data_IF_779867843628
#
_entry.id   IF_779867843628
#
_cell.length_a   1.000
_cell.length_b   1.000
_cell.length_c   1.000
_cell.angle_alpha   90.00
_cell.angle_beta   90.00
_cell.angle_gamma   90.00
#
_symmetry.space_group_name_H-M   'P 1'
#
loop_
_entity.id
_entity.type
_entity.pdbx_description
1 polymer ?
#
# COMPACT_ATOMS: atom_id res chain seq x y z
N UNK A 1 -39.15 27.07 -23.72
CA UNK A 1 -37.50 26.85 -23.46
C UNK A 1 -37.87 25.66 -21.93
N UNK A 2 -37.70 24.80 -22.37
CA UNK A 2 -38.00 23.44 -21.11
C UNK A 2 -36.50 23.29 -20.64
N UNK A 3 -36.13 23.10 -20.01
CA UNK A 3 -35.03 23.10 -19.25
C UNK A 3 -34.28 21.14 -19.20
N UNK A 4 -33.76 20.63 -19.71
CA UNK A 4 -33.99 19.40 -19.79
C UNK A 4 -32.23 19.03 -18.73
N UNK A 5 -32.98 18.85 -17.29
CA UNK A 5 -31.85 18.07 -16.38
C UNK A 5 -31.81 16.81 -16.84
N UNK A 6 -30.18 16.15 -16.93
CA UNK A 6 -29.75 15.84 -17.20
C UNK A 6 -29.32 14.64 -15.81
N UNK A 7 -30.40 13.78 -15.36
CA UNK A 7 -29.56 13.38 -14.59
C UNK A 7 -28.28 12.43 -15.02
N UNK A 8 -27.15 12.80 -14.14
CA UNK A 8 -26.16 11.79 -14.18
C UNK A 8 -26.21 10.72 -13.72
N UNK A 9 -26.08 9.55 -14.68
CA UNK A 9 -26.22 8.27 -14.40
C UNK A 9 -24.85 7.16 -12.68
N UNK A 10 -25.68 7.41 -12.16
CA UNK A 10 -24.93 6.67 -10.82
C UNK A 10 -24.04 5.61 -11.77
N UNK A 11 -22.66 5.85 -11.72
CA UNK A 11 -22.11 4.57 -11.83
C UNK A 11 -22.61 3.47 -11.10
N UNK A 12 -23.10 2.49 -12.28
CA UNK A 12 -23.37 1.42 -10.63
C UNK A 12 -22.16 0.73 -10.18
N UNK A 13 -21.72 0.48 -9.45
CA UNK A 13 -20.32 -0.08 -8.81
C UNK A 13 -20.52 -1.46 -9.06
N UNK A 14 -19.85 -2.29 -9.78
CA UNK A 14 -19.91 -3.36 -10.00
C UNK A 14 -20.05 -4.39 -8.85
N UNK A 15 -20.78 -4.87 -8.27
CA UNK A 15 -20.97 -5.73 -7.22
C UNK A 15 -20.22 -6.79 -7.44
N UNK A 16 -19.74 -7.34 -8.22
CA UNK A 16 -19.21 -8.56 -8.90
C UNK A 16 -17.94 -8.53 -8.89
N UNK A 17 -17.13 -9.07 -8.32
CA UNK A 17 -15.70 -8.64 -8.21
C UNK A 17 -15.11 -9.21 -6.69
N UNK A 18 -13.92 -8.88 -6.58
CA UNK A 18 -12.56 -9.03 -5.04
C UNK A 18 -12.62 -7.73 -4.36
N UNK A 19 -12.77 -8.01 -3.19
CA UNK A 19 -12.39 -6.85 -2.12
C UNK A 19 -10.98 -7.70 -1.86
N UNK A 20 -10.31 -6.84 -1.53
CA UNK A 20 -9.02 -6.62 -0.71
C UNK A 20 -8.01 -5.80 0.27
N UNK A 21 -8.23 -6.63 1.60
CA UNK A 21 -7.43 -5.59 2.75
C UNK A 21 -6.10 -6.51 3.15
N UNK A 22 -5.29 -5.52 3.77
CA UNK A 22 -4.25 -6.17 4.18
C UNK A 22 -4.07 -5.89 5.55
N UNK A 23 -3.22 -6.73 6.53
CA UNK A 23 -3.30 -7.46 7.97
C UNK A 23 -2.10 -7.61 7.84
N UNK A 24 -1.59 -7.14 9.42
CA UNK A 24 -0.32 -7.69 10.04
C UNK A 24 -0.10 -8.67 10.78
N UNK A 25 -1.75 -9.57 10.72
CA UNK A 25 -1.72 -10.59 11.23
C UNK A 25 -2.17 -12.01 11.09
N UNK A 26 -1.99 -12.98 10.96
CA UNK A 26 -2.43 -14.73 10.08
C UNK A 26 -4.16 -14.64 10.47
N UNK A 27 -4.70 -14.22 11.68
CA UNK A 27 -5.83 -14.24 11.51
C UNK A 27 -6.87 -13.22 11.54
N UNK A 28 -6.24 -12.00 10.79
CA UNK A 28 -7.07 -11.32 9.93
C UNK A 28 -7.71 -10.21 11.02
N UNK A 29 -7.05 -9.84 12.16
CA UNK A 29 -7.46 -8.90 13.03
C UNK A 29 -7.14 -7.75 13.50
N UNK A 30 -5.64 -7.39 12.82
CA UNK A 30 -4.83 -6.29 12.81
C UNK A 30 -4.80 -5.77 11.52
N UNK A 31 -5.89 -4.98 10.91
CA UNK A 31 -6.26 -4.79 9.53
C UNK A 31 -5.18 -3.31 9.73
N UNK A 32 -4.52 -3.05 8.28
CA UNK A 32 -3.61 -1.91 7.58
C UNK A 32 -4.65 -1.24 6.87
N UNK A 33 -4.60 0.15 6.98
CA UNK A 33 -4.88 0.65 6.15
C UNK A 33 -4.41 1.27 4.78
N UNK A 34 -5.76 1.22 3.90
CA UNK A 34 -5.01 1.42 2.31
C UNK A 34 -4.28 3.26 2.68
N UNK A 35 -3.31 3.25 1.58
CA UNK A 35 -2.33 4.39 1.62
C UNK A 35 -1.58 3.94 2.32
N UNK A 36 -1.20 2.96 3.46
CA UNK A 36 -0.24 2.47 4.03
C UNK A 36 1.09 2.05 3.49
N UNK A 37 2.18 2.68 4.06
CA UNK A 37 3.87 2.21 3.53
C UNK A 37 4.11 1.01 4.49
N UNK A 38 4.47 -0.44 3.44
CA UNK A 38 4.62 -1.44 4.38
C UNK A 38 6.20 -1.82 4.20
N UNK A 39 6.63 -2.14 5.08
CA UNK A 39 8.34 -2.98 4.78
C UNK A 39 8.48 -4.35 5.03
N UNK A 40 9.79 -4.68 4.61
CA UNK A 40 9.87 -6.02 4.47
C UNK A 40 9.38 -6.56 5.91
N UNK A 41 8.76 -7.75 5.90
CA UNK A 41 8.12 -8.47 7.05
C UNK A 41 7.04 -9.13 6.25
N UNK A 42 6.54 -9.70 7.12
CA UNK A 42 5.16 -10.93 6.52
C UNK A 42 4.17 -10.32 7.13
N UNK A 43 2.81 -10.37 6.00
CA UNK A 43 1.95 -9.83 5.95
C UNK A 43 0.52 -10.78 5.62
N UNK A 44 -0.39 -10.63 5.37
CA UNK A 44 -1.74 -11.34 5.25
C UNK A 44 -2.63 -10.26 4.30
N UNK A 45 -3.38 -10.97 2.82
CA UNK A 45 -3.72 -10.09 2.37
C UNK A 45 -4.89 -11.13 2.60
N UNK A 46 -6.27 -10.29 2.86
CA UNK A 46 -7.68 -10.94 2.92
C UNK A 46 -8.47 -10.41 1.40
N UNK A 47 -9.31 -11.57 0.90
CA UNK A 47 -9.89 -11.37 -0.26
C UNK A 47 -11.14 -11.83 0.36
N UNK A 48 -12.05 -10.71 -0.36
CA UNK A 48 -13.48 -11.35 -0.35
C UNK A 48 -13.83 -11.37 -1.43
N UNK A 49 -14.85 -12.19 -1.72
CA UNK A 49 -15.61 -12.84 -3.18
C UNK A 49 -17.26 -11.83 -2.57
N UNK A 50 -17.03 -10.65 -3.97
CA UNK A 50 -18.43 -10.38 -4.23
C UNK A 50 -19.14 -10.50 -5.01
N UNK A 51 -20.56 -10.73 -5.20
CA UNK A 51 -21.44 -11.09 -5.96
C UNK A 51 -21.31 -12.63 -6.70
N UNK A 52 -21.37 -12.69 -8.06
CA UNK A 52 -21.42 -14.08 -8.36
C UNK A 52 -19.92 -14.04 -8.71
N UNK A 53 -19.10 -13.44 -8.56
CA UNK A 53 -17.47 -13.75 -9.27
C UNK A 53 -17.24 -14.80 -8.96
N UNK A 54 -15.73 -15.17 -10.21
CA UNK A 54 -15.56 -16.70 -9.41
C UNK A 54 -14.74 -16.68 -8.74
N UNK A 55 -14.55 -18.25 -7.80
CA UNK A 55 -13.53 -19.12 -6.80
C UNK A 55 -12.30 -17.63 -7.13
N UNK A 56 -11.62 -16.84 -6.02
CA UNK A 56 -10.60 -16.54 -5.84
C UNK A 56 -9.27 -17.74 -6.31
N UNK A 57 -8.70 -17.93 -7.14
CA UNK A 57 -7.87 -19.19 -7.17
C UNK A 57 -6.38 -18.87 -7.08
N UNK A 58 -6.13 -17.64 -7.47
CA UNK A 58 -4.88 -17.61 -7.85
C UNK A 58 -4.69 -15.68 -7.58
N UNK A 59 -3.60 -15.44 -7.07
CA UNK A 59 -3.13 -13.46 -6.91
C UNK A 59 -1.64 -13.43 -7.78
N UNK A 60 -1.67 -12.41 -8.22
CA UNK A 60 -0.58 -11.58 -8.63
C UNK A 60 -0.28 -10.24 -7.95
N UNK A 61 0.99 -9.85 -8.22
CA UNK A 61 1.33 -8.57 -7.25
C UNK A 61 2.36 -8.11 -8.26
N UNK A 62 2.00 -7.14 -8.45
CA UNK A 62 2.97 -5.94 -9.14
C UNK A 62 3.78 -4.81 -8.25
N UNK A 63 4.59 -5.29 -7.58
CA UNK A 63 5.80 -4.29 -6.62
C UNK A 63 6.65 -3.28 -7.00
N UNK A 64 6.48 -2.34 -5.91
CA UNK A 64 7.68 -1.53 -6.70
C UNK A 64 9.13 -1.93 -6.49
N UNK A 65 9.75 -2.07 -7.18
CA UNK A 65 11.20 -2.58 -7.49
C UNK A 65 11.12 -3.98 -8.23
N UNK A 66 11.79 -4.93 -7.89
CA UNK A 66 12.24 -5.85 -8.98
C UNK A 66 12.34 -7.49 -7.90
N UNK A 67 12.09 -7.10 -6.47
CA UNK A 67 12.60 -8.51 -6.05
C UNK A 67 11.19 -9.00 -5.15
N UNK A 68 10.21 -8.54 -5.02
CA UNK A 68 8.61 -8.54 -4.08
C UNK A 68 7.71 -8.49 -5.70
N UNK A 69 7.71 -9.30 -6.18
CA UNK A 69 6.36 -9.58 -7.24
C UNK A 69 5.90 -10.90 -7.18
N UNK A 70 4.61 -10.99 -7.34
CA UNK A 70 4.04 -11.92 -7.04
C UNK A 70 3.52 -12.92 -8.62
N UNK A 71 3.95 -13.77 -9.47
CA UNK A 71 2.99 -14.59 -10.26
C UNK A 71 1.90 -15.60 -10.01
N UNK A 72 0.69 -15.86 -10.22
CA UNK A 72 -0.07 -16.44 -9.93
C UNK A 72 -0.05 -17.87 -8.82
N UNK A 73 0.06 -16.59 -7.22
CA UNK A 73 0.10 -17.35 -6.78
C UNK A 73 -0.97 -18.20 -5.96
N UNK A 74 -1.23 -19.43 -5.26
CA UNK A 74 -2.34 -20.00 -5.02
C UNK A 74 -2.80 -19.46 -4.02
N UNK A 75 -4.18 -18.88 -3.62
CA UNK A 75 -4.73 -18.83 -2.85
C UNK A 75 -5.23 -19.61 -1.85
N UNK A 76 -5.15 -19.11 -0.48
CA UNK A 76 -5.87 -20.43 0.33
C UNK A 76 -7.24 -20.08 0.93
N UNK A 77 -8.29 -20.73 0.66
CA UNK A 77 -9.55 -20.96 1.37
C UNK A 77 -9.38 -20.98 3.01
N UNK A 78 -10.22 -19.88 3.39
CA UNK A 78 -9.78 -19.78 5.37
C UNK A 78 -11.40 -20.31 5.81
N UNK A 79 -11.98 -20.73 4.71
CA UNK A 79 -13.33 -21.04 5.42
C UNK A 79 -14.97 -19.86 5.02
N UNK A 80 -15.81 -20.04 5.28
CA UNK A 80 -17.18 -19.40 5.20
C UNK A 80 -17.11 -18.08 3.94
N UNK A 81 -16.19 -18.67 3.22
CA UNK A 81 -16.34 -17.33 1.61
C UNK A 81 -14.95 -16.56 2.20
N UNK A 82 -14.21 -16.53 2.85
CA UNK A 82 -13.23 -15.89 2.98
C UNK A 82 -11.84 -16.32 2.70
N UNK A 83 -11.03 -15.88 2.24
CA UNK A 83 -9.82 -16.23 1.65
C UNK A 83 -8.61 -15.57 2.27
N UNK A 84 -7.11 -15.90 1.54
CA UNK A 84 -5.91 -15.58 2.31
C UNK A 84 -4.70 -15.82 1.40
N UNK A 85 -4.28 -14.77 1.12
CA UNK A 85 -2.85 -14.82 0.74
C UNK A 85 -1.66 -14.52 1.78
N UNK A 86 -0.86 -15.66 1.98
CA UNK A 86 0.50 -15.19 2.90
C UNK A 86 1.48 -14.26 2.12
N UNK A 87 1.65 -12.61 2.47
CA UNK A 87 2.67 -11.71 1.62
C UNK A 87 3.57 -11.67 2.17
N UNK A 88 4.99 -12.19 1.75
CA UNK A 88 6.23 -12.21 2.30
C UNK A 88 7.01 -10.84 1.45
N UNK A 89 7.14 -10.22 2.16
CA UNK A 89 8.11 -8.88 1.57
C UNK A 89 9.43 -8.79 2.24
N UNK A 90 10.22 -9.18 0.70
CA UNK A 90 11.57 -8.84 1.23
C UNK A 90 12.19 -7.77 0.81
N UNK A 91 13.66 -7.69 1.41
CA UNK A 91 14.09 -6.13 1.23
C UNK A 91 14.40 -5.80 -0.32
N UNK A 92 14.19 -4.66 -0.69
CA UNK A 92 14.61 -4.10 -1.99
C UNK A 92 14.79 -2.81 -1.89
N UNK A 93 16.19 -2.13 -2.37
CA UNK A 93 16.69 -0.98 -2.06
C UNK A 93 15.81 -0.02 -3.65
N UNK A 94 15.43 -0.69 -4.77
CA UNK A 94 14.75 0.19 -5.81
C UNK A 94 13.27 0.63 -5.12
N UNK A 95 12.62 -0.18 -3.97
CA UNK A 95 11.18 0.45 -3.84
C UNK A 95 11.68 1.28 -2.23
N UNK A 96 11.54 2.99 -3.11
CA UNK A 96 11.46 3.97 -1.76
C UNK A 96 9.73 4.45 -1.69
N UNK A 97 8.86 3.44 -2.16
CA UNK A 97 7.31 3.44 -1.75
C UNK A 97 6.58 5.03 -2.60
N UNK A 98 6.66 5.21 -3.91
CA UNK A 98 6.29 5.83 -4.59
C UNK A 98 5.01 5.12 -5.77
N UNK A 99 5.50 4.13 -5.79
CA UNK A 99 4.54 3.37 -6.79
C UNK A 99 3.64 2.52 -5.86
N UNK A 100 2.06 2.01 -5.97
CA UNK A 100 1.32 1.33 -5.51
C UNK A 100 1.24 -0.23 -5.95
N UNK A 101 0.89 -1.10 -5.24
CA UNK A 101 1.42 -2.06 -5.87
C UNK A 101 -0.26 -2.59 -6.59
N UNK A 102 -0.24 -3.05 -7.61
CA UNK A 102 -1.20 -3.70 -8.68
C UNK A 102 -1.36 -5.37 -8.32
N UNK A 103 -2.48 -5.42 -7.33
CA UNK A 103 -2.92 -6.54 -7.12
C UNK A 103 -4.05 -7.01 -7.99
N UNK A 104 -4.08 -8.39 -8.53
CA UNK A 104 -4.49 -9.23 -9.32
C UNK A 104 -5.35 -10.85 -8.63
N UNK A 105 -6.41 -10.54 -8.60
CA UNK A 105 -6.88 -11.91 -8.32
C UNK A 105 -7.65 -12.41 -9.64
N UNK A 106 -7.15 -13.67 -9.85
CA UNK A 106 -7.13 -14.22 -11.53
C UNK A 106 -7.59 -13.39 -12.49
N UNK A 107 -6.60 -12.76 -12.28
CA UNK A 107 -6.01 -11.34 -13.48
C UNK A 107 -7.06 -10.49 -13.48
N UNK A 108 -8.12 -10.22 -12.65
CA UNK A 108 -8.75 -9.14 -11.70
C UNK A 108 -8.76 -8.25 -11.07
N UNK A 109 -8.09 -7.09 -11.68
CA UNK A 109 -8.28 -5.50 -10.40
C UNK A 109 -9.30 -6.20 -9.26
N UNK A 110 -9.09 -5.56 -8.19
CA UNK A 110 -10.21 -5.44 -6.89
C UNK A 110 -11.13 -4.44 -7.23
N UNK A 111 -12.35 -4.59 -6.49
CA UNK A 111 -13.05 -3.64 -6.89
C UNK A 111 -12.99 -2.20 -5.62
N UNK A 112 -12.24 -2.59 -4.87
CA UNK A 112 -11.65 -1.21 -3.83
C UNK A 112 -10.63 -1.09 -4.11
N UNK A 113 -10.41 0.36 -4.04
CA UNK A 113 -8.94 1.18 -4.06
C UNK A 113 -7.84 0.52 -3.19
N UNK A 114 -7.25 -0.42 -3.53
CA UNK A 114 -6.39 -1.18 -2.59
C UNK A 114 -4.57 -0.50 -2.74
N UNK A 115 -4.47 0.35 -2.99
CA UNK A 115 -3.36 1.10 -2.66
C UNK A 115 -2.49 0.90 -1.52
N UNK A 116 -1.20 0.02 -1.42
CA UNK A 116 -0.63 -0.45 -0.72
C UNK A 116 0.90 0.26 -1.20
N UNK A 117 1.72 0.71 -0.55
CA UNK A 117 3.08 1.02 -0.79
C UNK A 117 4.19 0.01 -0.39
N UNK A 118 5.31 -0.60 -1.15
CA UNK A 118 6.03 -1.17 -0.35
C UNK A 118 7.54 -0.05 -0.72
N UNK A 119 8.27 0.25 0.15
CA UNK A 119 9.26 0.92 0.73
C UNK A 119 10.23 0.55 1.93
N UNK A 120 11.56 -0.31 1.95
CA UNK A 120 12.37 -0.39 2.45
C UNK A 120 13.38 0.79 2.93
N UNK A 121 13.19 1.52 1.67
CA UNK A 121 14.26 2.99 1.68
C UNK A 121 13.26 4.14 2.04
N UNK A 122 12.62 4.51 3.24
CA UNK A 122 11.99 5.31 3.79
C UNK A 122 13.38 6.42 3.66
N UNK A 123 13.69 7.13 2.47
CA UNK A 123 14.43 8.46 3.08
C UNK A 123 14.08 9.15 3.50
N UNK A 124 13.96 9.25 4.80
CA UNK A 124 13.37 10.55 5.87
C UNK A 124 13.01 11.45 5.37
N UNK A 125 11.79 12.06 5.44
CA UNK A 125 11.88 13.15 5.01
C UNK A 125 12.36 14.47 6.19
N UNK A 126 13.23 15.50 5.51
CA UNK A 126 13.87 16.71 6.47
C UNK A 126 13.65 17.66 6.20
N UNK A 127 12.50 18.25 7.24
CA UNK A 127 12.46 20.16 6.98
C UNK A 127 13.50 20.48 8.32
N UNK A 128 14.16 21.77 7.77
CA UNK A 128 15.62 22.22 8.29
C UNK A 128 14.62 23.65 8.26
N UNK A 129 14.30 24.20 9.72
CA UNK A 129 14.10 25.43 10.17
C UNK A 129 15.58 26.27 10.62
N UNK A 130 15.84 27.46 10.03
CA UNK A 130 16.57 28.36 10.58
C UNK A 130 16.13 29.43 11.20
N UNK A 131 16.67 29.80 12.81
CA UNK A 131 16.72 31.03 13.12
C UNK A 131 18.12 31.35 13.08
N UNK A 132 18.13 32.67 12.16
CA UNK A 132 19.32 33.58 12.14
C UNK A 132 20.04 34.65 13.04
N UNK A 133 20.60 34.62 13.76
CA UNK A 133 21.16 35.46 15.00
C UNK A 133 22.48 36.20 14.57
N UNK A 134 22.57 37.75 15.48
CA UNK A 134 23.32 38.02 15.58
C UNK A 134 25.01 37.65 15.81
N UNK A 135 24.55 37.10 16.59
CA UNK A 135 25.78 36.46 17.26
C UNK A 135 25.83 34.91 17.56
N UNK A 136 24.54 33.78 17.31
CA UNK A 136 24.43 32.69 17.31
C UNK A 136 23.09 32.07 16.13
N UNK A 137 23.50 31.21 15.07
CA UNK A 137 22.32 30.88 14.30
C UNK A 137 21.75 29.41 14.99
N UNK A 138 20.48 28.92 14.93
CA UNK A 138 19.84 27.57 15.38
C UNK A 138 19.31 27.27 14.45
N UNK A 139 19.41 26.14 14.06
CA UNK A 139 19.17 25.20 13.08
C UNK A 139 17.90 23.68 13.86
N UNK A 140 16.88 23.54 13.71
CA UNK A 140 16.17 22.58 14.09
C UNK A 140 15.67 21.56 12.43
N UNK A 141 16.02 20.47 12.79
CA UNK A 141 15.82 19.36 11.83
C UNK A 141 14.40 18.70 12.61
N UNK A 142 13.58 18.37 11.19
CA UNK A 142 12.33 18.13 11.45
C UNK A 142 12.40 16.91 10.99
N UNK A 143 12.26 15.66 11.16
CA UNK A 143 12.11 14.17 10.82
C UNK A 143 10.79 13.62 10.74
N UNK A 144 9.82 13.28 9.41
CA UNK A 144 8.42 12.29 9.67
C UNK A 144 8.68 11.56 10.30
N UNK A 145 9.84 10.37 10.55
CA UNK A 145 10.08 9.21 10.82
C UNK A 145 11.48 9.30 12.06
N UNK A 146 11.77 7.92 12.69
CA UNK A 146 13.13 8.25 13.60
C UNK A 146 14.35 8.13 12.31
N UNK A 147 15.08 8.56 13.39
CA UNK A 147 16.40 8.65 12.37
C UNK A 147 17.10 7.76 13.03
N UNK A 148 18.10 6.93 12.03
CA UNK A 148 18.83 6.01 12.72
C UNK A 148 20.37 6.67 12.86
N UNK A 149 20.47 7.92 12.24
CA UNK A 149 21.84 8.53 12.70
C UNK A 149 21.92 9.75 11.53
N UNK A 150 22.40 10.58 11.84
CA UNK A 150 22.23 12.52 11.49
C UNK A 150 23.73 12.52 11.27
N UNK A 151 24.70 12.55 9.85
CA UNK A 151 25.26 13.48 9.60
C UNK A 151 25.32 15.02 9.41
N UNK A 152 25.94 15.83 10.03
CA UNK A 152 26.24 17.14 10.08
C UNK A 152 27.26 17.31 9.22
N UNK A 153 27.46 18.28 8.10
CA UNK A 153 28.63 18.38 7.41
C UNK A 153 28.70 19.97 7.22
N UNK A 154 29.65 20.86 7.55
CA UNK A 154 29.26 22.04 7.57
C UNK A 154 30.52 22.41 6.59
N UNK A 155 30.42 22.92 5.07
CA UNK A 155 31.41 23.65 4.43
C UNK A 155 32.38 24.45 4.94
N UNK A 156 33.48 24.77 5.03
CA UNK A 156 34.09 26.24 5.81
C UNK A 156 34.14 27.46 4.42
#
# INVERSE_FOLDING_TARGET
MTNLFFLSSFVSADTNGFFVEYYSDQDLTEKIESGSKLKAGSYYIKIIQSGNAPLPNYISIDSEGTNNDVSNHVIENTGSGSFRYNRIINYDPLAIGIDPEVILINEQLPINNSDFYYTDTITPELDLEATLGESEDTYRLISNEALSYIEIKMSP
#
